data_IF_678112898324
#
_entry.id   IF_678112898324
#
_cell.length_a   1.000
_cell.length_b   1.000
_cell.length_c   1.000
_cell.angle_alpha   90.00
_cell.angle_beta   90.00
_cell.angle_gamma   90.00
#
_symmetry.space_group_name_H-M   'P 1'
#
loop_
_entity.id
_entity.type
_entity.pdbx_description
1 polymer ?
#
# COMPACT_ATOMS: atom_id res chain seq x y z
N UNK A 1 9.15 -25.09 10.91
CA UNK A 1 9.48 -23.19 11.72
C UNK A 1 9.14 -22.47 11.09
N UNK A 2 8.39 -21.60 11.23
CA UNK A 2 8.30 -20.28 10.88
C UNK A 2 9.43 -19.33 11.00
N UNK A 3 9.84 -18.72 9.96
CA UNK A 3 11.15 -18.08 10.43
C UNK A 3 11.11 -16.38 11.08
N UNK A 4 9.38 -16.40 10.32
CA UNK A 4 9.18 -15.02 11.17
C UNK A 4 7.75 -15.25 11.43
N UNK A 5 7.41 -15.34 12.76
CA UNK A 5 5.64 -15.36 13.28
C UNK A 5 5.30 -13.64 14.00
N UNK A 6 5.01 -13.11 13.09
CA UNK A 6 4.46 -12.14 13.26
C UNK A 6 3.39 -12.14 14.59
N UNK A 7 3.78 -12.49 15.72
CA UNK A 7 2.37 -12.04 17.21
C UNK A 7 3.13 -10.77 17.32
N UNK A 8 1.54 -10.18 16.62
CA UNK A 8 2.02 -8.51 16.81
C UNK A 8 1.05 -8.41 15.60
N UNK A 9 1.25 -8.63 15.21
CA UNK A 9 0.56 -8.21 12.57
C UNK A 9 -1.14 -8.05 13.59
N UNK A 10 -1.47 -7.94 14.65
CA UNK A 10 -2.88 -7.98 14.90
C UNK A 10 -3.24 -7.05 16.17
N UNK A 11 -2.97 -6.54 16.15
CA UNK A 11 -3.61 -5.59 17.23
C UNK A 11 -4.76 -4.30 16.28
N UNK A 12 -4.33 -3.73 15.28
CA UNK A 12 -5.54 -2.60 14.60
C UNK A 12 -5.35 -2.97 12.81
N UNK A 13 -6.02 -3.78 12.20
CA UNK A 13 -6.64 -3.14 11.06
C UNK A 13 -8.02 -2.66 10.86
N UNK A 14 -7.58 -1.36 10.68
CA UNK A 14 -8.71 -0.67 10.38
C UNK A 14 -8.99 -0.34 8.91
N UNK A 15 -9.57 -1.10 8.22
CA UNK A 15 -10.50 -0.67 7.08
C UNK A 15 -11.09 0.65 6.67
N UNK A 16 -10.27 1.44 6.87
CA UNK A 16 -11.33 2.68 6.69
C UNK A 16 -11.35 2.87 4.97
N UNK A 17 -12.74 2.89 5.45
CA UNK A 17 -13.45 3.34 4.14
C UNK A 17 -13.28 4.66 3.32
N UNK A 18 -12.78 4.63 2.45
CA UNK A 18 -12.26 6.09 1.70
C UNK A 18 -13.87 6.49 1.59
N UNK A 19 -14.06 8.01 1.77
CA UNK A 19 -15.13 8.91 1.23
C UNK A 19 -14.86 9.72 0.24
N UNK A 20 -13.56 10.10 -0.13
CA UNK A 20 -13.08 10.96 -1.08
C UNK A 20 -12.40 10.53 -2.25
N UNK A 21 -12.70 10.55 -3.56
CA UNK A 21 -11.59 10.18 -4.87
C UNK A 21 -10.60 10.16 -4.46
N UNK A 22 -9.93 11.53 -3.38
CA UNK A 22 -8.57 11.49 -3.02
C UNK A 22 -8.12 10.52 -2.26
N UNK A 23 -9.07 9.81 -1.10
CA UNK A 23 -8.53 8.94 -0.61
C UNK A 23 -8.66 7.68 -1.05
N UNK A 24 -9.27 7.16 -2.40
CA UNK A 24 -9.70 6.29 -3.05
C UNK A 24 -7.66 6.09 -3.48
N UNK A 25 -7.59 7.60 -4.70
CA UNK A 25 -6.57 7.42 -5.24
C UNK A 25 -5.12 7.44 -4.56
N UNK A 26 -5.02 7.24 -3.06
CA UNK A 26 -4.02 7.65 -2.28
C UNK A 26 -4.03 5.84 -1.64
N UNK A 27 -4.62 5.35 -2.21
CA UNK A 27 -4.79 3.62 -2.06
C UNK A 27 -3.91 3.06 -2.90
N UNK A 28 -3.69 4.11 -4.14
CA UNK A 28 -2.81 3.10 -5.20
C UNK A 28 -1.34 3.68 -5.27
N UNK A 29 -0.22 3.41 -6.00
CA UNK A 29 0.29 4.12 -6.51
C UNK A 29 0.58 3.56 -8.07
N UNK A 30 1.63 4.59 -8.36
CA UNK A 30 1.90 4.31 -10.10
C UNK A 30 3.57 3.54 -10.48
N UNK A 31 3.64 2.22 -10.52
CA UNK A 31 4.36 1.40 -11.43
C UNK A 31 4.85 1.24 -12.75
N UNK A 32 5.66 1.19 -13.08
CA UNK A 32 6.08 0.73 -14.74
C UNK A 32 5.19 -0.29 -14.99
N UNK A 33 4.83 -0.50 -15.99
CA UNK A 33 4.20 -1.37 -17.08
C UNK A 33 5.17 -2.59 -17.40
N UNK A 34 5.36 -3.43 -16.90
CA UNK A 34 6.29 -4.43 -17.16
C UNK A 34 5.76 -5.50 -18.04
N UNK A 35 6.36 -6.22 -19.06
CA UNK A 35 5.96 -7.68 -19.37
C UNK A 35 6.65 -8.93 -18.60
N UNK A 36 6.41 -9.61 -19.24
CA UNK A 36 6.55 -11.16 -18.61
C UNK A 36 7.88 -11.33 -18.16
N UNK A 37 8.88 -10.68 -19.32
CA UNK A 37 10.15 -10.50 -19.76
C UNK A 37 11.04 -9.35 -19.02
N UNK A 38 10.17 -8.69 -18.74
CA UNK A 38 11.21 -7.62 -17.81
C UNK A 38 11.13 -6.43 -18.46
N UNK A 39 10.58 -6.24 -19.78
CA UNK A 39 10.44 -4.89 -20.72
C UNK A 39 9.35 -4.04 -20.40
N UNK A 40 9.82 -3.05 -19.74
CA UNK A 40 8.67 -1.72 -19.57
C UNK A 40 8.32 -1.55 -21.12
N UNK A 41 6.76 -1.48 -20.89
CA UNK A 41 5.63 -1.44 -22.03
C UNK A 41 6.14 -0.06 -22.66
N UNK A 42 5.62 0.10 -23.47
CA UNK A 42 6.04 1.75 -24.64
C UNK A 42 4.71 2.24 -25.09
N UNK A 43 4.12 3.04 -25.64
CA UNK A 43 3.26 3.88 -25.97
C UNK A 43 3.34 4.16 -27.54
N UNK A 44 2.60 4.10 -28.08
CA UNK A 44 3.05 4.48 -29.88
C UNK A 44 3.98 5.64 -30.10
N UNK A 45 4.31 7.04 -28.63
CA UNK A 45 5.30 7.58 -29.00
C UNK A 45 6.59 7.37 -28.50
N UNK A 46 6.41 6.19 -27.58
CA UNK A 46 7.82 5.88 -27.17
C UNK A 46 7.97 5.66 -25.82
N UNK A 47 6.85 6.23 -25.46
CA UNK A 47 6.82 6.64 -23.59
C UNK A 47 7.14 5.42 -22.98
N UNK A 48 6.74 5.37 -21.61
CA UNK A 48 6.72 4.33 -20.65
C UNK A 48 5.56 4.18 -20.34
N UNK A 49 4.71 3.05 -20.11
CA UNK A 49 3.45 3.01 -19.88
C UNK A 49 3.45 3.16 -18.16
N UNK A 50 2.80 3.36 -17.17
CA UNK A 50 2.60 3.35 -16.11
C UNK A 50 1.65 2.54 -15.87
N UNK A 51 0.96 1.72 -14.85
CA UNK A 51 -0.34 1.42 -13.83
C UNK A 51 -0.11 1.55 -12.37
N UNK A 52 -1.34 1.70 -12.38
CA UNK A 52 -2.00 1.68 -10.74
C UNK A 52 -1.70 0.23 -10.16
N UNK A 53 -0.76 0.14 -8.73
CA UNK A 53 -1.11 -0.81 -8.24
C UNK A 53 -1.21 -0.31 -6.89
N UNK A 54 -2.09 -1.44 -6.12
CA UNK A 54 -2.72 -0.99 -4.70
C UNK A 54 -1.35 -1.09 -3.63
N UNK A 55 -1.38 0.12 -2.86
CA UNK A 55 -0.08 0.27 -1.93
C UNK A 55 -0.75 -0.79 -0.59
N UNK A 56 -1.63 -0.76 -0.17
CA UNK A 56 -2.25 -2.34 0.40
C UNK A 56 -2.25 -3.15 -0.01
N UNK A 57 -2.47 -4.32 -0.01
CA UNK A 57 -2.62 -5.92 -0.87
C UNK A 57 -4.50 -6.15 -0.14
N UNK A 58 -5.26 -5.68 -1.54
CA UNK A 58 -6.19 -6.10 -1.25
C UNK A 58 -6.71 -7.73 -1.49
N UNK A 59 -5.86 -8.36 -1.59
CA UNK A 59 -5.93 -10.19 -0.99
C UNK A 59 -4.24 -10.33 -0.98
N UNK A 60 -4.42 -10.51 -0.05
CA UNK A 60 -2.46 -11.97 -0.06
C UNK A 60 -2.16 -12.75 -0.51
N UNK A 61 -0.96 -12.55 -1.04
CA UNK A 61 -0.24 -13.50 -2.27
C UNK A 61 1.03 -13.66 -1.65
N UNK A 62 1.44 -15.16 -2.07
CA UNK A 62 2.76 -15.16 -1.45
C UNK A 62 4.40 -14.22 -1.63
N UNK A 63 4.03 -13.55 -2.35
CA UNK A 63 5.18 -11.89 -3.06
C UNK A 63 4.73 -11.19 -1.93
N UNK A 64 3.92 -11.09 -1.11
CA UNK A 64 3.62 -10.58 -0.17
C UNK A 64 4.12 -10.48 1.12
N UNK A 65 4.65 -11.85 1.48
CA UNK A 65 5.41 -12.30 2.31
C UNK A 65 6.73 -12.47 2.50
N UNK A 66 7.22 -11.86 1.12
CA UNK A 66 8.66 -11.93 1.02
C UNK A 66 9.33 -10.64 0.97
N UNK A 67 7.77 -9.48 1.22
CA UNK A 67 8.63 -8.01 1.75
C UNK A 67 8.60 -8.23 3.21
N UNK A 68 9.49 -7.51 3.42
CA UNK A 68 9.49 -6.75 5.37
C UNK A 68 8.53 -6.20 5.62
N UNK A 69 8.37 -6.08 7.10
CA UNK A 69 6.76 -5.37 7.31
C UNK A 69 6.88 -3.97 7.29
N UNK A 70 8.03 -3.14 7.36
CA UNK A 70 8.16 -1.83 6.74
C UNK A 70 7.75 -1.73 5.67
N UNK A 71 7.29 -2.14 4.79
CA UNK A 71 7.06 -2.05 3.16
C UNK A 71 5.63 -1.59 3.14
N UNK A 72 4.47 -2.26 4.11
CA UNK A 72 3.85 -1.94 4.74
C UNK A 72 3.41 -0.82 5.59
N UNK A 73 4.22 0.00 5.96
CA UNK A 73 4.05 0.46 7.44
C UNK A 73 4.45 1.92 6.94
N UNK A 74 2.82 2.59 6.94
CA UNK A 74 3.13 4.54 6.62
C UNK A 74 3.84 5.12 8.27
N UNK A 75 4.88 5.56 8.44
CA UNK A 75 5.61 5.84 9.78
C UNK A 75 4.75 7.27 9.74
N UNK A 76 4.56 7.71 11.38
CA UNK A 76 3.37 8.68 11.66
C UNK A 76 4.82 10.10 11.01
N UNK A 77 5.68 9.73 11.24
CA UNK A 77 7.02 11.02 10.55
C UNK A 77 6.46 11.34 9.01
N UNK A 78 6.03 10.31 8.08
CA UNK A 78 5.68 10.51 6.73
C UNK A 78 3.84 11.00 6.77
N UNK A 79 3.39 11.32 7.43
CA UNK A 79 2.07 11.25 7.98
C UNK A 79 1.73 13.12 7.38
N UNK A 80 0.43 13.11 6.56
CA UNK A 80 0.35 15.07 6.70
C UNK A 80 -0.32 14.89 7.79
N UNK A 81 -0.97 16.05 8.43
CA UNK A 81 -1.54 16.74 8.94
C UNK A 81 -3.22 16.03 9.35
N UNK A 82 -3.76 15.78 8.57
CA UNK A 82 -5.32 15.44 8.18
C UNK A 82 -4.48 13.86 8.50
N UNK A 83 -3.87 13.02 7.95
CA UNK A 83 -3.93 11.73 7.99
C UNK A 83 -3.36 11.49 9.52
N UNK A 84 -2.77 12.05 10.59
CA UNK A 84 -2.58 12.51 11.79
C UNK A 84 -3.79 12.64 13.10
N UNK A 85 -4.68 13.46 11.98
CA UNK A 85 -6.09 13.89 13.10
C UNK A 85 -6.74 12.48 12.84
N UNK A 86 -6.61 11.98 11.96
CA UNK A 86 -7.64 10.79 11.16
C UNK A 86 -7.29 9.78 11.92
N UNK A 87 -5.64 9.23 11.95
CA UNK A 87 -4.89 8.45 13.26
C UNK A 87 -5.30 8.25 14.60
N UNK A 88 -5.35 9.78 15.26
CA UNK A 88 -5.75 9.97 16.49
C UNK A 88 -7.17 9.49 16.86
N UNK A 89 -8.11 10.04 16.41
CA UNK A 89 -9.22 9.22 15.84
C UNK A 89 -9.28 7.77 16.60
N UNK A 90 -8.94 7.48 14.81
CA UNK A 90 -8.85 6.00 15.34
C UNK A 90 -8.33 4.92 16.36
N UNK A 91 -6.98 5.82 16.88
CA UNK A 91 -6.36 5.32 18.32
C UNK A 91 -6.89 5.29 19.28
N UNK A 92 -8.51 6.69 19.37
CA UNK A 92 -9.03 6.82 20.81
C UNK A 92 -10.78 5.78 20.24
N UNK A 93 -10.79 5.41 19.32
CA UNK A 93 -12.22 4.72 18.90
C UNK A 93 -11.71 2.98 19.39
N UNK A 94 -10.71 2.69 19.98
CA UNK A 94 -10.29 1.47 19.99
C UNK A 94 -9.26 1.28 21.33
#
# INVERSE_FOLDING_TARGET
>A
MFVDSVRGFKERYYVVKSVSQLAVDSLFETELDVEEDGTVRRNEVGNEITRLVPRFPMCWTKKHFEKPIDFYLIKEETMSEEDLIGFERLKAYV
#
